data_IF_375156470584
#
_entry.id   IF_375156470584
#
_cell.length_a   1.000
_cell.length_b   1.000
_cell.length_c   1.000
_cell.angle_alpha   90.00
_cell.angle_beta   90.00
_cell.angle_gamma   90.00
#
_symmetry.space_group_name_H-M   'P 1'
#
loop_
_entity.id
_entity.type
_entity.pdbx_description
1 polymer ?
#
# COMPACT_ATOMS: atom_id res chain seq x y z
N UNK A 1 60.05 0.28 -26.36
CA UNK A 1 59.47 1.46 -25.11
C UNK A 1 58.21 1.99 -26.38
N UNK A 2 57.27 1.25 -26.56
CA UNK A 2 55.72 1.46 -26.82
C UNK A 2 54.63 0.36 -26.84
N UNK A 3 54.42 0.31 -25.59
CA UNK A 3 53.50 -0.88 -25.45
C UNK A 3 52.45 -0.90 -24.36
N UNK A 4 52.30 0.83 -23.72
CA UNK A 4 51.62 0.98 -22.74
C UNK A 4 50.12 1.49 -22.83
N UNK A 5 50.19 2.03 -24.31
CA UNK A 5 48.57 2.56 -24.69
C UNK A 5 47.79 2.40 -25.38
N UNK A 6 47.83 0.92 -25.87
CA UNK A 6 46.38 -0.02 -26.20
C UNK A 6 45.95 -0.07 -25.43
N UNK A 7 45.86 -1.02 -24.07
CA UNK A 7 45.75 -1.30 -22.99
C UNK A 7 44.64 -0.34 -22.38
N UNK A 8 45.11 0.88 -22.27
CA UNK A 8 43.91 2.11 -21.66
C UNK A 8 42.44 2.03 -22.53
N UNK A 9 42.64 1.87 -23.89
CA UNK A 9 41.52 1.98 -25.00
C UNK A 9 40.80 1.14 -24.79
N UNK A 10 41.00 -0.31 -24.51
CA UNK A 10 40.82 -1.94 -24.11
C UNK A 10 40.05 -1.47 -22.87
N UNK A 11 40.15 -1.20 -21.94
CA UNK A 11 39.63 -1.48 -20.97
C UNK A 11 38.70 0.05 -20.59
N UNK A 12 38.33 1.16 -21.62
CA UNK A 12 37.65 2.36 -21.58
C UNK A 12 36.89 1.18 -22.35
N UNK A 13 36.57 0.70 -23.11
CA UNK A 13 35.73 -0.38 -24.31
C UNK A 13 34.98 -1.29 -23.76
N UNK A 14 35.39 -1.57 -22.41
CA UNK A 14 35.43 -2.47 -21.44
C UNK A 14 34.23 -2.21 -20.41
N UNK A 15 34.09 -0.92 -19.96
CA UNK A 15 33.37 -0.19 -18.99
C UNK A 15 32.17 0.27 -19.67
N UNK A 16 31.89 0.78 -21.17
CA UNK A 16 31.34 1.33 -21.58
C UNK A 16 30.04 0.08 -22.30
N UNK A 17 30.33 -1.21 -21.83
CA UNK A 17 29.54 -2.61 -22.08
C UNK A 17 28.60 -2.73 -21.14
N UNK A 18 28.90 -1.71 -20.04
CA UNK A 18 28.57 -2.26 -18.61
C UNK A 18 27.60 -0.97 -17.93
N UNK A 19 26.69 -0.40 -18.79
CA UNK A 19 25.65 0.35 -18.06
C UNK A 19 23.97 -0.24 -18.55
N UNK A 20 23.60 -2.05 -18.10
CA UNK A 20 22.22 -2.47 -18.67
C UNK A 20 21.99 -3.26 -17.20
N UNK A 21 21.90 -3.09 -15.92
CA UNK A 21 21.93 -4.21 -15.15
C UNK A 21 21.77 -3.35 -13.70
N UNK A 22 21.10 -2.29 -13.40
CA UNK A 22 20.70 -1.35 -12.58
C UNK A 22 19.37 -1.42 -12.53
N UNK A 23 18.71 -2.41 -11.82
CA UNK A 23 17.49 -2.34 -11.19
C UNK A 23 17.13 -2.02 -9.65
N UNK A 24 17.18 -0.62 -9.25
CA UNK A 24 17.59 0.25 -8.22
C UNK A 24 16.11 -0.35 -7.41
N UNK A 25 15.08 -0.58 -8.01
CA UNK A 25 13.87 -1.27 -6.83
C UNK A 25 13.00 -2.36 -7.29
N UNK A 26 12.90 -3.27 -6.39
CA UNK A 26 12.02 -4.64 -6.89
C UNK A 26 10.36 -4.14 -7.41
N UNK A 27 9.61 -4.58 -8.03
CA UNK A 27 8.31 -3.87 -8.18
C UNK A 27 7.51 -4.90 -7.10
N UNK A 28 6.77 -3.16 -6.84
CA UNK A 28 5.18 -3.69 -6.03
C UNK A 28 4.58 -4.33 -6.76
N UNK A 29 3.69 -4.74 -6.14
CA UNK A 29 2.44 -5.37 -6.53
C UNK A 29 1.12 -4.82 -5.66
N UNK A 30 0.24 -4.60 -6.90
CA UNK A 30 -1.36 -4.36 -6.45
C UNK A 30 -2.07 -5.39 -6.69
N UNK A 31 -3.09 -5.88 -5.23
CA UNK A 31 -4.14 -6.69 -5.79
C UNK A 31 -5.57 -6.10 -5.25
N UNK A 32 -6.42 -5.78 -5.97
CA UNK A 32 -7.99 -5.68 -5.38
C UNK A 32 -8.58 -7.30 -5.08
N UNK A 33 -9.54 -6.97 -3.94
CA UNK A 33 -10.07 -8.14 -4.31
C UNK A 33 -11.01 -8.04 -2.73
N UNK A 34 -12.19 -9.27 -2.64
CA UNK A 34 -13.51 -9.22 -1.67
C UNK A 34 -12.46 -9.94 -0.41
N UNK A 35 -12.73 -9.15 1.06
CA UNK A 35 -12.57 -10.44 2.31
C UNK A 35 -13.34 -10.01 3.00
N UNK A 36 -13.71 -11.34 3.85
CA UNK A 36 -14.36 -11.07 5.27
C UNK A 36 -13.66 -10.68 6.09
N UNK A 37 -13.98 -9.62 6.93
CA UNK A 37 -13.65 -9.34 8.29
C UNK A 37 -14.32 -9.29 9.11
N UNK A 38 -14.18 -9.80 10.68
CA UNK A 38 -15.05 -9.26 11.36
C UNK A 38 -15.35 -8.01 11.46
N UNK A 39 -16.76 -7.24 11.97
CA UNK A 39 -16.61 -6.23 12.31
C UNK A 39 -17.97 -5.61 13.26
N UNK A 40 -17.68 -4.67 14.18
CA UNK A 40 -17.95 -4.75 15.21
C UNK A 40 -18.88 -2.94 14.59
N UNK A 41 -20.66 -3.29 14.50
CA UNK A 41 -21.30 -1.75 13.42
C UNK A 41 -21.40 -0.97 14.74
N UNK A 42 -21.37 0.07 14.58
CA UNK A 42 -22.33 0.76 15.99
C UNK A 42 -23.44 0.91 16.40
N UNK A 43 -23.88 0.72 17.26
CA UNK A 43 -25.22 0.58 18.14
C UNK A 43 -25.52 2.03 18.98
N UNK A 44 -26.73 2.34 18.83
CA UNK A 44 -27.42 3.48 19.30
C UNK A 44 -27.19 4.37 18.67
N UNK A 45 -27.98 4.87 17.48
CA UNK A 45 -27.86 5.74 17.40
C UNK A 45 -28.53 7.37 18.12
N UNK A 46 -28.20 8.23 18.54
CA UNK A 46 -28.75 9.38 19.20
C UNK A 46 -30.13 9.60 18.10
N UNK A 47 -31.55 9.72 18.45
CA UNK A 47 -32.45 9.70 17.59
C UNK A 47 -32.52 11.38 16.92
N UNK A 48 -32.16 12.55 18.14
CA UNK A 48 -32.02 13.83 18.43
C UNK A 48 -31.10 14.11 17.63
N UNK A 49 -31.30 14.83 16.47
CA UNK A 49 -30.15 15.82 15.70
C UNK A 49 -29.53 16.25 16.64
N UNK A 50 -28.24 15.63 17.06
CA UNK A 50 -27.06 17.28 17.58
C UNK A 50 -26.82 18.10 16.66
N UNK A 51 -27.05 19.51 17.49
CA UNK A 51 -26.50 20.71 16.48
C UNK A 51 -24.72 21.35 16.92
N UNK A 52 -24.11 20.52 17.83
CA UNK A 52 -23.10 20.46 18.38
C UNK A 52 -22.58 19.48 17.62
N UNK A 53 -22.96 18.86 16.76
CA UNK A 53 -22.33 17.82 16.15
C UNK A 53 -21.79 17.81 14.88
N UNK A 54 -21.34 17.21 13.56
CA UNK A 54 -21.26 17.57 12.45
C UNK A 54 -22.20 16.97 11.57
N UNK A 55 -23.80 17.45 11.39
CA UNK A 55 -24.42 17.53 11.10
C UNK A 55 -24.12 16.98 9.70
N UNK A 56 -24.53 16.20 9.07
CA UNK A 56 -26.15 15.85 8.96
C UNK A 56 -26.20 13.81 9.59
N UNK A 57 -24.40 13.99 10.27
CA UNK A 57 -24.35 12.53 10.62
C UNK A 57 -24.60 12.32 12.18
N UNK A 58 -25.23 11.00 12.24
CA UNK A 58 -25.91 10.60 13.72
C UNK A 58 -24.58 10.67 14.73
N UNK A 59 -25.04 10.88 15.82
CA UNK A 59 -23.56 10.46 16.98
C UNK A 59 -24.02 8.96 17.51
N UNK A 60 -23.10 8.52 17.42
CA UNK A 60 -23.21 7.06 18.33
C UNK A 60 -23.07 6.89 19.55
N UNK A 61 -24.00 6.56 20.34
CA UNK A 61 -23.27 6.43 21.70
C UNK A 61 -22.26 4.94 22.55
N UNK A 62 -22.73 3.91 21.83
CA UNK A 62 -22.91 2.86 22.07
C UNK A 62 -21.81 1.87 20.96
N UNK A 63 -20.83 0.69 21.29
CA UNK A 63 -20.43 -0.36 20.41
C UNK A 63 -21.22 -1.40 20.94
N UNK A 64 -21.15 -2.19 20.01
CA UNK A 64 -21.72 -3.18 19.97
C UNK A 64 -20.58 -4.43 20.33
N UNK A 65 -21.23 -5.43 21.27
CA UNK A 65 -20.19 -6.77 21.19
C UNK A 65 -20.47 -8.00 20.51
N UNK A 66 -21.75 -7.78 19.56
CA UNK A 66 -21.58 -8.55 18.43
C UNK A 66 -20.88 -8.95 17.08
N UNK A 67 -20.70 -9.89 16.82
CA UNK A 67 -19.53 -10.09 15.70
C UNK A 67 -20.28 -9.82 14.51
N UNK A 68 -20.16 -9.18 13.30
CA UNK A 68 -20.50 -9.34 12.25
C UNK A 68 -19.50 -9.97 11.09
N UNK A 69 -19.83 -11.11 10.19
CA UNK A 69 -19.08 -10.94 9.01
C UNK A 69 -19.30 -10.09 7.92
N UNK A 70 -18.65 -9.16 7.50
CA UNK A 70 -18.51 -7.99 6.69
C UNK A 70 -17.56 -8.37 5.64
N UNK A 71 -18.48 -8.12 4.40
CA UNK A 71 -17.51 -8.33 2.56
C UNK A 71 -17.05 -7.23 2.92
N UNK A 72 -15.45 -6.67 2.76
CA UNK A 72 -14.91 -5.41 2.19
C UNK A 72 -14.23 -5.54 1.35
N UNK A 73 -13.92 -4.09 0.51
CA UNK A 73 -12.91 -4.39 -0.79
C UNK A 73 -11.87 -4.00 0.09
N UNK A 74 -10.76 -4.90 -0.52
CA UNK A 74 -9.55 -4.77 -0.26
C UNK A 74 -8.64 -4.01 -1.11
N UNK A 75 -7.81 -3.31 -1.13
CA UNK A 75 -6.33 -2.31 -2.12
C UNK A 75 -5.27 -3.67 -1.56
N UNK A 76 -4.63 -4.09 -1.98
CA UNK A 76 -3.20 -5.11 -1.14
C UNK A 76 -2.14 -4.14 -1.93
N UNK A 77 -1.27 -3.60 -1.41
CA UNK A 77 -0.06 -2.82 -2.25
C UNK A 77 0.94 -3.37 -1.27
N UNK A 78 2.09 -4.46 -1.85
CA UNK A 78 3.43 -5.03 -1.43
C UNK A 78 4.38 -4.53 -2.59
N UNK A 79 5.55 -4.89 -1.28
CA UNK A 79 6.86 -4.71 -2.08
C UNK A 79 7.74 -6.16 -0.69
N UNK A 80 9.07 -5.28 -1.15
CA UNK A 80 9.88 -6.87 -0.47
C UNK A 80 9.79 -5.85 1.67
N UNK A 81 9.85 -5.01 1.37
CA UNK A 81 9.55 -4.52 3.03
C UNK A 81 8.33 -3.84 4.24
N UNK A 82 7.17 -4.10 3.06
CA UNK A 82 6.17 -3.56 3.58
C UNK A 82 4.89 -4.16 2.67
N UNK A 83 3.69 -4.70 3.69
CA UNK A 83 2.32 -4.90 2.93
C UNK A 83 1.36 -4.06 3.49
N UNK A 84 0.72 -3.40 2.76
CA UNK A 84 -0.43 -2.43 3.25
C UNK A 84 -1.96 -2.62 2.64
N UNK A 85 -3.06 -2.95 3.57
CA UNK A 85 -4.09 -3.17 3.43
C UNK A 85 -4.92 -1.40 3.25
N UNK A 86 -5.49 -1.47 1.87
CA UNK A 86 -6.56 -0.47 2.27
C UNK A 86 -8.07 -0.81 2.00
N UNK A 87 -8.37 -0.30 2.90
CA UNK A 87 -10.83 -0.15 2.99
C UNK A 87 -11.01 0.65 2.98
N UNK A 88 -11.25 0.93 1.16
CA UNK A 88 -12.03 2.59 0.86
C UNK A 88 -13.14 2.33 1.33
N UNK A 89 -13.90 1.62 1.41
CA UNK A 89 -15.29 1.45 2.18
C UNK A 89 -16.24 1.50 3.49
#
# INVERSE_FOLDING_TARGET
>A
MKTRSSFKGIFFYLISLFPWTTYAQSPSTLKEYQKTFTTYPFSEPDPVPNAEGVYPYFRYDGFTDKPVQKKWKVVELENDFIKVIIMPQ
#
